data_IF_340205000774
#
_entry.id   IF_340205000774
#
_cell.length_a   1.000
_cell.length_b   1.000
_cell.length_c   1.000
_cell.angle_alpha   90.00
_cell.angle_beta   90.00
_cell.angle_gamma   90.00
#
_symmetry.space_group_name_H-M   'P 1'
#
loop_
_entity.id
_entity.type
_entity.pdbx_description
1 polymer ?
#
# COMPACT_ATOMS: atom_id res chain seq x y z
N UNK A 1 -3.08 -35.17 -28.59
CA UNK A 1 -4.14 -35.61 -28.16
C UNK A 1 -3.75 -35.00 -26.71
N UNK A 2 -2.14 -35.40 -25.95
CA UNK A 2 -1.54 -35.32 -25.07
C UNK A 2 -0.96 -33.75 -25.02
N UNK A 3 -0.70 -33.16 -26.00
CA UNK A 3 0.25 -31.75 -26.22
C UNK A 3 -1.10 -30.53 -26.17
N UNK A 4 -1.96 -31.30 -26.71
CA UNK A 4 -3.45 -29.95 -26.64
C UNK A 4 -4.01 -30.04 -25.22
N UNK A 5 -4.02 -31.14 -24.30
CA UNK A 5 -4.19 -31.43 -23.17
C UNK A 5 -3.16 -30.57 -22.06
N UNK A 6 -2.03 -30.36 -22.52
CA UNK A 6 -0.54 -29.84 -21.76
C UNK A 6 -0.68 -28.38 -22.04
N UNK A 7 -1.07 -28.08 -22.97
CA UNK A 7 -1.22 -26.48 -24.01
C UNK A 7 -2.75 -25.43 -22.96
N UNK A 8 -4.06 -26.55 -22.84
CA UNK A 8 -5.33 -25.77 -21.96
C UNK A 8 -4.92 -25.89 -20.32
N UNK A 9 -3.93 -26.85 -19.88
CA UNK A 9 -3.44 -26.66 -18.74
C UNK A 9 -2.39 -25.51 -18.13
N UNK A 10 -1.38 -25.08 -18.76
CA UNK A 10 -0.66 -24.03 -18.67
C UNK A 10 -1.84 -22.61 -19.15
N UNK A 11 -2.78 -22.71 -20.11
CA UNK A 11 -3.42 -21.48 -20.04
C UNK A 11 -4.26 -20.98 -18.86
N UNK A 12 -4.85 -22.37 -18.23
CA UNK A 12 -5.65 -22.21 -17.24
C UNK A 12 -4.76 -21.58 -15.97
N UNK A 13 -3.83 -22.28 -16.13
CA UNK A 13 -2.69 -21.90 -14.90
C UNK A 13 -2.40 -20.40 -14.75
N UNK A 14 -2.02 -20.43 -16.58
CA UNK A 14 -1.78 -18.08 -16.43
C UNK A 14 -2.79 -17.40 -16.18
N UNK A 15 -4.25 -17.69 -16.49
CA UNK A 15 -5.55 -16.98 -15.99
C UNK A 15 -5.62 -17.35 -14.76
N UNK A 16 -5.32 -18.31 -13.93
CA UNK A 16 -5.60 -18.43 -12.49
C UNK A 16 -4.71 -17.56 -11.96
N UNK A 17 -3.19 -17.16 -12.56
CA UNK A 17 -2.01 -16.82 -11.49
C UNK A 17 -3.08 -15.32 -11.71
N UNK A 18 -2.83 -14.84 -13.33
CA UNK A 18 -2.99 -13.53 -12.98
C UNK A 18 -4.33 -12.93 -12.30
N UNK A 19 -5.41 -13.94 -12.45
CA UNK A 19 -6.79 -13.53 -11.65
C UNK A 19 -6.43 -13.06 -10.29
N UNK A 20 -5.53 -14.40 -9.47
CA UNK A 20 -5.12 -13.86 -8.40
C UNK A 20 -4.23 -12.34 -8.24
N UNK A 21 -3.66 -12.42 -9.21
CA UNK A 21 -2.90 -11.10 -9.16
C UNK A 21 -3.35 -9.51 -8.82
N UNK A 22 -4.57 -9.78 -9.82
CA UNK A 22 -5.95 -8.63 -10.09
C UNK A 22 -6.75 -8.67 -8.90
N UNK A 23 -6.76 -9.80 -8.35
CA UNK A 23 -7.44 -9.70 -7.21
C UNK A 23 -6.52 -9.01 -5.95
N UNK A 24 -5.59 -9.59 -5.64
CA UNK A 24 -4.12 -8.87 -4.75
C UNK A 24 -4.19 -7.71 -4.93
N UNK A 25 -4.12 -6.82 -6.28
CA UNK A 25 -4.23 -5.31 -6.44
C UNK A 25 -5.11 -4.58 -6.14
N UNK A 26 -6.63 -5.14 -6.38
CA UNK A 26 -7.57 -4.81 -5.71
C UNK A 26 -7.54 -4.08 -4.35
N UNK A 27 -6.78 -5.26 -3.27
CA UNK A 27 -7.00 -4.98 -2.31
C UNK A 27 -5.90 -4.19 -1.54
N UNK A 28 -4.88 -4.19 -2.88
CA UNK A 28 -3.81 -3.38 -2.50
C UNK A 28 -3.84 -1.49 -2.96
N UNK A 29 -5.02 -1.83 -3.58
CA UNK A 29 -5.54 -0.06 -4.27
C UNK A 29 -6.65 0.30 -2.81
N UNK A 30 -7.02 -0.57 -2.48
CA UNK A 30 -8.06 -0.17 -1.23
C UNK A 30 -7.21 0.09 0.46
N UNK A 31 -6.43 -0.33 0.61
CA UNK A 31 -4.99 -0.21 1.59
C UNK A 31 -4.48 0.82 0.81
N UNK A 32 -4.30 1.37 -0.16
CA UNK A 32 -3.28 2.28 0.00
C UNK A 32 -4.38 3.80 -0.15
N UNK A 33 -5.31 3.52 -0.53
CA UNK A 33 -6.51 4.97 -0.41
C UNK A 33 -6.91 5.15 1.18
N UNK A 34 -6.96 4.09 1.49
CA UNK A 34 -7.19 4.33 2.84
C UNK A 34 -5.88 4.51 3.69
N UNK A 35 -4.57 4.32 3.68
CA UNK A 35 -3.65 4.44 4.13
C UNK A 35 -3.20 6.46 3.74
N UNK A 36 -3.54 6.66 2.54
CA UNK A 36 -3.64 8.19 2.09
C UNK A 36 -4.57 8.83 2.95
N UNK A 37 -5.83 8.36 2.84
CA UNK A 37 -6.87 9.28 3.83
C UNK A 37 -6.73 9.28 5.29
N UNK A 38 -6.07 8.34 5.93
CA UNK A 38 -5.70 8.33 6.85
C UNK A 38 -4.20 9.46 7.10
N UNK A 39 -3.61 9.50 6.52
CA UNK A 39 -2.32 10.39 6.59
C UNK A 39 -2.92 11.71 6.37
N UNK A 40 -3.58 11.95 5.27
CA UNK A 40 -4.43 12.93 5.00
C UNK A 40 -4.86 13.94 6.42
N UNK A 41 -5.77 12.85 7.03
CA UNK A 41 -6.43 13.53 8.36
C UNK A 41 -5.14 13.54 9.36
N UNK A 42 -4.34 12.98 9.69
CA UNK A 42 -3.55 13.00 10.62
C UNK A 42 -3.10 14.39 10.45
N UNK A 43 -2.11 14.75 9.13
CA UNK A 43 -2.32 16.32 8.85
C UNK A 43 -3.13 17.09 8.89
N UNK A 44 -4.35 16.83 8.74
CA UNK A 44 -5.31 17.50 8.75
C UNK A 44 -5.98 18.46 10.07
N UNK A 45 -5.54 17.13 10.93
CA UNK A 45 -6.16 17.53 12.68
C UNK A 45 -5.02 17.60 13.79
N UNK A 46 -3.44 17.73 12.50
CA UNK A 46 -2.06 18.33 13.81
C UNK A 46 -1.94 16.97 14.15
N UNK A 47 -2.16 15.68 14.28
CA UNK A 47 -1.84 14.96 15.17
C UNK A 47 -0.53 14.44 15.35
N UNK A 48 0.27 14.81 14.42
CA UNK A 48 1.85 14.50 14.40
C UNK A 48 2.16 15.49 15.62
N UNK A 49 1.68 16.67 15.06
CA UNK A 49 2.16 18.02 16.10
C UNK A 49 1.65 17.84 17.72
N UNK A 50 0.63 16.89 17.44
CA UNK A 50 -0.27 16.45 18.87
C UNK A 50 1.21 16.41 20.05
N UNK A 51 1.58 15.04 19.33
CA UNK A 51 2.50 13.66 19.62
C UNK A 51 4.14 14.18 19.74
N UNK A 52 4.58 15.60 19.17
CA UNK A 52 6.02 16.37 18.99
C UNK A 52 6.39 15.71 17.78
N UNK A 53 5.88 15.17 17.07
CA UNK A 53 6.23 14.68 15.44
C UNK A 53 6.39 15.66 14.52
N UNK A 54 7.05 15.87 13.55
CA UNK A 54 6.94 16.64 12.57
C UNK A 54 5.51 16.74 11.10
N UNK A 55 5.19 17.95 10.89
CA UNK A 55 3.78 17.56 9.59
C UNK A 55 4.44 16.75 8.51
N UNK A 56 3.91 15.62 8.11
CA UNK A 56 4.31 14.19 7.35
C UNK A 56 3.71 14.93 5.50
N UNK A 57 5.03 15.11 5.08
CA UNK A 57 4.65 15.94 4.11
C UNK A 57 4.02 14.87 3.03
N UNK A 58 3.16 15.08 1.87
CA UNK A 58 2.40 14.05 1.43
C UNK A 58 3.04 13.97 0.22
N UNK A 59 4.22 13.48 -0.12
CA UNK A 59 5.53 12.98 -1.00
C UNK A 59 5.24 11.70 -1.85
N UNK A 60 5.54 11.76 -2.91
CA UNK A 60 6.07 10.60 -3.68
C UNK A 60 6.81 9.50 -2.91
N UNK A 61 7.21 9.74 -1.84
CA UNK A 61 7.92 8.66 -0.94
C UNK A 61 6.66 7.98 -0.09
N UNK A 62 6.23 8.86 0.72
CA UNK A 62 4.61 8.66 1.75
C UNK A 62 3.68 8.03 0.64
N UNK A 63 3.23 8.26 -0.58
CA UNK A 63 2.38 7.62 -1.31
C UNK A 63 2.91 6.66 -1.48
N UNK A 64 3.77 6.34 -1.95
CA UNK A 64 4.45 4.49 -2.28
C UNK A 64 4.51 3.57 -0.77
N UNK A 65 4.95 4.27 0.00
CA UNK A 65 5.21 3.56 1.57
C UNK A 65 3.69 3.12 1.63
N UNK A 66 2.65 3.82 1.48
CA UNK A 66 1.09 3.62 2.17
C UNK A 66 0.76 2.83 1.21
N UNK A 67 0.82 3.03 -0.29
CA UNK A 67 0.20 1.81 -1.14
C UNK A 67 0.88 0.75 -0.80
N UNK A 68 2.03 0.37 -0.23
CA UNK A 68 2.94 -0.94 -0.15
C UNK A 68 2.58 -1.63 0.76
N UNK A 69 2.05 -0.60 2.16
CA UNK A 69 2.23 -0.98 3.34
C UNK A 69 0.72 -0.68 3.59
N UNK A 70 -0.21 0.25 3.26
CA UNK A 70 -1.46 0.58 3.68
C UNK A 70 -1.82 1.67 4.48
N UNK A 71 -2.33 1.02 5.66
CA UNK A 71 -2.86 0.87 7.36
C UNK A 71 -1.38 1.08 8.16
N UNK A 72 -0.85 -0.26 7.74
CA UNK A 72 0.57 -0.31 8.31
C UNK A 72 1.71 1.00 7.85
N UNK A 73 1.51 1.29 6.54
CA UNK A 73 2.66 1.96 6.17
C UNK A 73 2.40 3.34 6.77
N UNK A 74 0.94 3.82 7.49
CA UNK A 74 1.41 5.08 7.63
C UNK A 74 1.67 5.03 9.16
N UNK A 75 1.36 3.84 9.88
CA UNK A 75 1.91 3.47 11.14
C UNK A 75 3.63 3.76 11.41
N UNK A 76 4.09 2.97 10.20
CA UNK A 76 5.66 3.32 10.36
C UNK A 76 6.50 4.52 9.58
N UNK A 77 5.32 5.13 9.27
CA UNK A 77 5.63 7.11 8.71
C UNK A 77 5.43 7.18 10.32
N UNK A 78 4.47 7.31 10.87
CA UNK A 78 4.15 8.06 12.07
C UNK A 78 5.90 7.43 13.36
N UNK A 79 6.05 6.52 13.06
CA UNK A 79 7.05 6.00 14.25
C UNK A 79 8.54 6.70 13.15
N UNK A 80 8.42 6.69 12.46
CA UNK A 80 9.66 7.07 11.37
C UNK A 80 10.41 8.45 11.65
N UNK A 81 9.36 9.79 11.69
CA UNK A 81 9.25 10.78 12.00
C UNK A 81 9.37 11.09 13.46
N UNK A 82 8.75 10.14 14.46
CA UNK A 82 8.62 10.33 16.23
C UNK A 82 10.45 10.10 16.19
N UNK A 83 10.83 9.26 15.40
CA UNK A 83 12.18 8.75 15.57
C UNK A 83 13.44 10.16 14.95
N UNK A 84 12.78 10.87 14.32
CA UNK A 84 13.41 12.11 14.14
C UNK A 84 14.15 11.56 12.15
N UNK A 85 13.18 11.18 11.37
CA UNK A 85 14.01 10.33 10.39
C UNK A 85 12.65 11.51 9.65
N UNK A 86 13.15 12.25 9.22
CA UNK A 86 11.72 12.68 8.31
C UNK A 86 12.06 12.79 7.02
N UNK A 87 11.15 12.44 5.87
CA UNK A 87 11.44 11.91 4.35
C UNK A 87 11.03 12.94 3.82
#
# INVERSE_FOLDING_TARGET
MIETIITIAIVIAAIGVLYYFLKQATTLIINAVVGLVLLFLINHFGVMSAIGGTDLPISLSTVIICALGGVIGVVLLVLLDLAGIVL
#
